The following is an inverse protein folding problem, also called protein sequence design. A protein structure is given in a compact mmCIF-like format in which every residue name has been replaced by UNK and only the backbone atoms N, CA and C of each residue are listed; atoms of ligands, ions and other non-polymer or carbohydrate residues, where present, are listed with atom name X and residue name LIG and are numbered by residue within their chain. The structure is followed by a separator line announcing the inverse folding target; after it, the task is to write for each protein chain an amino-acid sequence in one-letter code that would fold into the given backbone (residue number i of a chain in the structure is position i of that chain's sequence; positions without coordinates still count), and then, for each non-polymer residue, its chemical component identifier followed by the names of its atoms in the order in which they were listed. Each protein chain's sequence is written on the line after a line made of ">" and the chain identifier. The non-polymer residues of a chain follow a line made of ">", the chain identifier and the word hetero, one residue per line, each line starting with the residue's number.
data_IF_987364660701
#
_entry.id   IF_987364660701
#
_cell.length_a   1.000
_cell.length_b   1.000
_cell.length_c   1.000
_cell.angle_alpha   90.00
_cell.angle_beta   90.00
_cell.angle_gamma   90.00
#
_symmetry.space_group_name_H-M   'P 1'
#
loop_
_entity.id
_entity.type
_entity.pdbx_description
1 polymer ?
#
# COMPACT_ATOMS: atom_id res chain seq x y z
N UNK A 1 -6.63 11.71 5.92
CA UNK A 1 -6.12 12.59 4.98
C UNK A 1 -6.17 13.49 5.40
N UNK A 2 -5.57 14.46 6.07
CA UNK A 2 -5.60 15.33 6.89
C UNK A 2 -5.26 16.33 6.12
N UNK A 3 -3.61 16.25 6.19
CA UNK A 3 -3.01 17.55 5.10
C UNK A 3 -2.04 17.23 4.10
N UNK A 4 -2.10 18.47 3.42
CA UNK A 4 -1.26 18.06 1.94
C UNK A 4 0.03 17.23 2.15
N UNK A 5 0.82 16.93 2.96
CA UNK A 5 1.64 16.00 3.08
C UNK A 5 1.08 14.69 3.18
N UNK A 6 -0.08 14.38 3.51
CA UNK A 6 -0.82 12.80 3.31
C UNK A 6 -0.29 12.66 2.21
N UNK A 7 -1.59 13.65 1.36
CA UNK A 7 -1.77 13.17 -0.03
C UNK A 7 -0.24 13.29 -0.83
N UNK A 8 0.34 14.04 -0.84
CA UNK A 8 1.85 14.07 -1.15
C UNK A 8 2.27 12.56 -1.23
N UNK A 9 2.69 12.25 0.23
CA UNK A 9 2.98 10.97 0.66
C UNK A 9 2.39 9.64 -0.31
N UNK A 10 0.98 9.33 -0.52
CA UNK A 10 0.10 8.67 -1.04
C UNK A 10 0.13 8.62 -2.24
N UNK A 11 -0.05 9.82 -2.67
CA UNK A 11 0.66 9.76 -4.51
C UNK A 11 1.85 9.92 -4.44
N UNK A 12 3.30 9.96 -3.90
CA UNK A 12 3.98 9.54 -4.23
C UNK A 12 4.18 7.60 -3.72
N UNK A 13 3.52 7.05 -2.71
CA UNK A 13 2.89 5.66 -3.10
C UNK A 13 1.98 5.18 -4.33
N UNK A 14 1.76 5.69 -5.45
CA UNK A 14 0.60 5.58 -6.25
C UNK A 14 -0.64 4.95 -5.40
N UNK A 15 -0.59 5.43 -4.28
CA UNK A 15 -2.42 4.98 -4.10
C UNK A 15 -3.71 6.20 -4.47
N UNK A 16 -3.27 7.08 -4.30
CA UNK A 16 -3.98 7.72 -5.11
C UNK A 16 -3.21 8.84 -6.24
N UNK A 17 -4.13 9.16 -7.25
CA UNK A 17 -3.68 9.53 -8.42
C UNK A 17 -4.65 10.58 -8.57
N UNK A 18 -4.46 11.89 -8.41
CA UNK A 18 -5.57 12.71 -8.58
C UNK A 18 -5.42 14.36 -9.65
N UNK A 19 -6.61 14.27 -10.24
CA UNK A 19 -6.82 15.62 -11.52
C UNK A 19 -7.06 16.68 -11.12
N UNK A 20 -6.94 16.89 -9.50
CA UNK A 20 -7.12 18.15 -8.62
C UNK A 20 -6.01 19.24 -8.63
N UNK A 21 -5.82 20.24 -8.81
CA UNK A 21 -5.15 20.80 -9.49
C UNK A 21 -3.58 21.00 -7.85
N UNK A 22 -3.83 20.98 -6.71
CA UNK A 22 -3.04 20.65 -5.78
C UNK A 22 -3.63 19.78 -4.64
N UNK A 23 -2.13 19.22 -3.96
CA UNK A 23 -2.39 17.70 -2.85
C UNK A 23 -3.05 18.89 -1.99
N UNK A 24 -2.99 20.20 -1.93
CA UNK A 24 -3.70 20.62 -0.43
C UNK A 24 -5.91 20.83 -0.92
N UNK A 25 -6.10 20.67 -2.43
CA UNK A 25 -7.52 20.86 -2.32
C UNK A 25 -7.83 19.63 -2.03
N UNK A 26 -7.19 18.06 -2.73
CA UNK A 26 -7.21 16.69 -2.39
C UNK A 26 -7.27 16.40 -0.74
N UNK A 27 -6.97 16.94 0.22
CA UNK A 27 -6.83 16.91 1.50
C UNK A 27 -8.33 17.79 2.14
N UNK A 28 -8.08 19.07 1.43
CA UNK A 28 -9.38 19.63 2.08
C UNK A 28 -10.70 19.21 1.36
N UNK A 29 -10.78 18.75 -0.09
CA UNK A 29 -12.17 17.33 -0.42
C UNK A 29 -12.35 16.20 0.68
N UNK A 30 -10.81 15.37 1.35
CA UNK A 30 -11.52 13.90 2.18
C UNK A 30 -11.86 14.78 3.38
N UNK A 31 -11.11 15.97 3.60
CA UNK A 31 -11.37 16.61 5.32
C UNK A 31 -12.86 16.88 5.44
N UNK A 32 -13.45 17.65 4.64
CA UNK A 32 -14.93 17.91 4.05
C UNK A 32 -15.96 16.96 4.17
N UNK A 33 -15.31 15.80 3.18
CA UNK A 33 -15.91 14.49 3.04
C UNK A 33 -16.24 13.59 4.58
N UNK A 34 -15.17 13.67 5.51
CA UNK A 34 -14.87 13.25 6.46
C UNK A 34 -16.09 14.01 7.88
N UNK A 35 -16.16 14.90 8.03
CA UNK A 35 -16.79 15.83 8.57
C UNK A 35 -18.40 15.49 8.33
N UNK A 36 -18.87 15.53 7.11
CA UNK A 36 -19.90 15.18 7.54
C UNK A 36 -20.20 13.57 7.26
N UNK A 37 -19.33 12.53 7.56
CA UNK A 37 -19.17 11.41 8.08
C UNK A 37 -19.56 11.50 9.55
N UNK A 38 -20.31 11.60 10.43
CA UNK A 38 -20.13 11.66 11.55
C UNK A 38 -19.90 10.02 11.87
N UNK A 39 -18.62 9.81 11.97
CA UNK A 39 -17.90 8.39 12.66
C UNK A 39 -18.17 8.68 14.44
N UNK A 40 -19.33 8.56 14.81
CA UNK A 40 -19.23 8.71 16.70
C UNK A 40 -18.24 7.92 16.56
N UNK A 41 -17.42 7.75 17.02
CA UNK A 41 -15.97 6.31 17.43
C UNK A 41 -15.99 6.47 19.12
N UNK A 42 -17.35 6.62 19.67
CA UNK A 42 -17.37 6.48 20.95
C UNK A 42 -18.20 5.46 21.10
N UNK A 43 -19.47 5.64 20.04
CA UNK A 43 -20.34 4.58 20.13
C UNK A 43 -21.10 3.75 18.75
N UNK A 44 -20.31 3.89 17.78
CA UNK A 44 -20.11 3.06 16.55
C UNK A 44 -20.10 1.76 16.80
N UNK A 45 -20.66 0.59 16.00
CA UNK A 45 -20.51 -0.92 16.48
C UNK A 45 -19.19 -1.10 15.76
N UNK A 46 -18.39 -0.33 14.95
CA UNK A 46 -17.38 -0.71 14.17
C UNK A 46 -16.17 -0.31 15.24
N UNK A 47 -16.49 0.48 16.29
CA UNK A 47 -14.87 0.63 16.96
C UNK A 47 -14.66 -0.67 17.95
N UNK A 48 -15.67 -1.14 18.05
CA UNK A 48 -14.91 -2.40 18.87
C UNK A 48 -15.01 -3.49 17.87
N UNK A 49 -15.05 -3.52 16.91
CA UNK A 49 -14.79 -4.22 15.35
C UNK A 49 -13.43 -4.09 15.23
N UNK A 50 -13.56 -2.98 14.90
CA UNK A 50 -11.82 -2.12 14.78
C UNK A 50 -10.88 -2.10 15.39
N UNK A 51 -11.07 -2.60 16.68
CA UNK A 51 -10.12 -2.83 17.95
C UNK A 51 -9.50 -4.48 17.95
N UNK A 52 -10.80 -5.20 17.52
CA UNK A 52 -10.72 -6.77 17.16
C UNK A 52 -9.90 -6.72 16.70
N UNK A 53 -10.31 -6.42 15.20
CA UNK A 53 -9.51 -6.63 13.82
C UNK A 53 -8.19 -6.37 14.37
N UNK A 54 -7.74 -4.82 14.70
CA UNK A 54 -6.27 -4.35 14.22
C UNK A 54 -5.79 -5.06 15.71
N UNK A 55 -6.27 -6.11 16.82
CA UNK A 55 -5.70 -6.88 17.54
C UNK A 55 -5.12 -7.81 17.12
N UNK A 56 -6.25 -8.65 16.47
CA UNK A 56 -5.79 -9.79 15.53
C UNK A 56 -4.90 -9.61 14.96
N UNK A 57 -5.11 -8.50 13.78
CA UNK A 57 -3.98 -8.37 12.50
C UNK A 57 -2.77 -8.18 13.24
N UNK A 58 -2.78 -7.12 14.54
CA UNK A 58 -1.38 -7.29 15.22
C UNK A 58 -0.32 -8.38 15.34
N UNK A 59 -1.54 -9.22 16.08
CA UNK A 59 -0.93 -10.47 16.58
C UNK A 59 -0.25 -11.43 15.37
N UNK A 60 -1.29 -11.51 14.60
CA UNK A 60 -0.80 -12.24 13.30
C UNK A 60 0.34 -11.65 12.69
N UNK A 61 0.24 -10.53 12.26
CA UNK A 61 1.54 -9.48 11.64
C UNK A 61 2.77 -10.10 12.57
N UNK A 62 2.71 -9.43 13.87
CA UNK A 62 3.76 -10.02 14.59
C UNK A 62 4.17 -11.11 14.73
N UNK A 63 3.40 -12.28 14.73
CA UNK A 63 3.79 -13.51 14.20
C UNK A 63 4.32 -14.26 13.27
N UNK A 64 4.16 -13.53 12.21
CA UNK A 64 4.30 -13.60 10.55
C UNK A 64 5.45 -13.21 10.54
N UNK A 65 5.57 -12.01 11.05
CA UNK A 65 6.95 -10.97 11.07
C UNK A 65 8.16 -11.69 12.19
N UNK A 66 7.64 -11.85 13.12
CA UNK A 66 9.23 -12.85 13.58
C UNK A 66 9.39 -14.51 13.40
N UNK A 67 8.20 -14.87 12.63
CA UNK A 67 8.76 -16.30 11.77
C UNK A 67 9.72 -15.75 10.36
N UNK A 68 9.04 -14.62 9.88
CA UNK A 68 10.00 -14.33 8.94
C UNK A 68 11.61 -13.40 9.25
N UNK A 69 11.71 -13.28 10.16
CA UNK A 69 12.70 -13.09 10.88
C UNK A 69 13.24 -13.94 11.26
N UNK A 70 12.86 -15.11 11.90
CA UNK A 70 13.49 -16.23 12.54
C UNK A 70 14.29 -17.34 11.05
N UNK A 71 13.62 -17.15 10.53
CA UNK A 71 13.86 -18.42 9.44
C UNK A 71 14.10 -17.65 7.97
N UNK A 72 13.91 -16.37 7.99
CA UNK A 72 14.76 -15.83 6.70
C UNK A 72 16.23 -15.01 7.19
N UNK A 73 16.23 -13.84 8.38
CA UNK A 73 17.18 -13.61 8.78
C UNK A 73 18.34 -14.31 9.48
N UNK A 74 18.21 -14.94 9.92
CA UNK A 74 19.10 -15.97 10.63
C UNK A 74 19.91 -16.54 9.16
N UNK A 75 20.07 -16.66 7.86
CA UNK A 75 20.60 -16.97 6.98
C UNK A 75 20.44 -15.85 5.89
N UNK A 76 21.75 -15.46 5.83
CA UNK A 76 21.72 -14.33 5.11
C UNK A 76 21.43 -14.61 3.45
N UNK A 77 21.76 -15.40 3.02
CA UNK A 77 21.74 -16.33 1.74
C UNK A 77 19.93 -16.49 1.64
N UNK A 78 19.09 -16.57 3.03
CA UNK A 78 18.08 -16.63 1.66
C UNK A 78 17.25 -15.34 1.87
N UNK A 79 17.80 -14.23 2.35
CA UNK A 79 17.66 -12.59 1.95
C UNK A 79 18.11 -12.27 0.58
N UNK A 80 19.17 -12.83 0.28
CA UNK A 80 19.61 -12.48 -0.89
C UNK A 80 18.84 -13.34 -2.19
N UNK A 81 18.71 -14.56 -2.05
CA UNK A 81 17.53 -15.01 -3.12
C UNK A 81 16.48 -15.07 -2.70
N UNK A 82 15.69 -14.28 -1.86
CA UNK A 82 14.17 -13.47 -1.66
C UNK A 82 14.67 -12.62 -2.86
N UNK A 83 15.43 -11.50 -2.52
CA UNK A 83 15.56 -9.91 -3.47
C UNK A 83 15.61 -10.56 -5.03
N UNK A 84 16.33 -11.57 -5.12
CA UNK A 84 16.92 -11.93 -6.35
C UNK A 84 15.74 -12.66 -7.02
N UNK A 85 14.89 -13.46 -6.64
CA UNK A 85 13.49 -13.84 -7.42
C UNK A 85 12.85 -13.01 -7.36
N UNK A 86 13.07 -11.42 -6.28
CA UNK A 86 11.52 -10.05 -6.39
C UNK A 86 11.97 -9.50 -7.75
N UNK A 87 13.55 -9.56 -7.76
CA UNK A 87 13.97 -8.58 -8.84
C UNK A 87 13.94 -9.16 -10.70
N UNK A 88 14.06 -10.36 -10.48
CA UNK A 88 13.82 -11.40 -11.83
C UNK A 88 12.22 -11.58 -12.01
N UNK A 89 11.35 -11.59 -10.80
CA UNK A 89 9.85 -10.96 -11.15
C UNK A 89 9.67 -9.86 -12.03
N UNK A 90 10.73 -9.03 -11.20
CA UNK A 90 10.20 -7.23 -11.80
C UNK A 90 10.65 -7.22 -13.38
N UNK A 91 11.52 -7.68 -13.61
CA UNK A 91 12.50 -7.79 -14.84
C UNK A 91 11.18 -9.01 -16.09
N UNK A 92 10.83 -9.90 -15.33
CA UNK A 92 10.26 -10.54 -16.08
C UNK A 92 9.16 -9.97 -16.71
N UNK A 93 8.16 -9.55 -15.28
CA UNK A 93 6.71 -8.86 -15.94
C UNK A 93 7.13 -7.61 -16.80
N UNK A 94 7.95 -6.74 -16.49
CA UNK A 94 8.65 -5.68 -17.17
C UNK A 94 8.83 -6.08 -19.08
N UNK A 95 9.36 -7.16 -18.91
CA UNK A 95 10.03 -7.74 -20.16
C UNK A 95 8.58 -8.42 -20.96
N UNK A 96 7.86 -8.89 -20.34
CA UNK A 96 6.38 -9.24 -20.55
C UNK A 96 5.89 -8.29 -21.19
N UNK A 97 5.45 -7.00 -20.12
CA UNK A 97 4.83 -6.04 -20.48
C UNK A 97 5.20 -5.01 -21.82
N UNK A 98 6.41 -4.79 -22.14
CA UNK A 98 6.82 -4.64 -23.35
C UNK A 98 6.80 -5.48 -24.51
N UNK A 99 7.59 -6.82 -24.05
CA UNK A 99 6.50 -7.41 -25.17
C UNK A 99 4.96 -7.51 -25.54
N UNK A 100 4.29 -7.65 -25.17
CA UNK A 100 2.83 -7.43 -25.19
C UNK A 100 2.88 -6.59 -25.81
N UNK A 101 3.26 -5.10 -25.50
CA UNK A 101 2.61 -3.63 -26.12
C UNK A 101 3.47 -3.89 -27.39
N UNK A 102 4.84 -3.99 -27.72
CA UNK A 102 5.36 -4.32 -28.84
C UNK A 102 4.64 -4.93 -29.81
N UNK A 103 3.86 -6.09 -29.30
CA UNK A 103 2.88 -6.99 -30.36
C UNK A 103 1.51 -6.28 -30.52
N UNK A 104 0.89 -5.13 -29.84
CA UNK A 104 -0.57 -4.65 -29.92
C UNK A 104 -0.18 -3.17 -30.68
N UNK A 105 0.96 -2.89 -30.58
CA UNK A 105 1.52 -1.64 -31.42
C UNK A 105 2.40 -1.39 -32.00
N UNK A 106 2.98 -2.33 -32.89
CA UNK A 106 4.18 -2.71 -34.02
C UNK A 106 4.28 -1.57 -34.47
N UNK A 107 5.80 -1.10 -34.59
CA UNK A 107 6.33 -0.18 -35.31
C UNK A 107 5.48 -0.29 -36.55
N UNK A 108 5.26 1.38 -37.22
CA UNK A 108 4.99 1.25 -38.76
C UNK A 108 6.00 1.66 -39.72
#
# INVERSE_FOLDING_TARGET
>A
IDSHEDVSYLHYCGIIEHWLGSDSEVADLFNRLCQEVVFDTEDSYLSRLSIEVNRYYNQKWNAWRATLKHKYFNNPWAIVSFCAAVILLVLTLSQSFYSAYAYYRPPS
#
